data_IF_712685936443
#
_entry.id   IF_712685936443
#
_cell.length_a   1.000
_cell.length_b   1.000
_cell.length_c   1.000
_cell.angle_alpha   90.00
_cell.angle_beta   90.00
_cell.angle_gamma   90.00
#
_symmetry.space_group_name_H-M   'P 1'
#
loop_
_entity.id
_entity.type
_entity.pdbx_description
1 polymer ?
#
# COMPACT_ATOMS: atom_id res chain seq x y z
N UNK A 1 42.84 22.20 18.62
CA UNK A 1 42.05 21.75 17.35
C UNK A 1 41.69 20.14 17.52
N UNK A 2 40.83 19.29 17.88
CA UNK A 2 40.98 18.29 18.29
C UNK A 2 40.55 17.43 16.78
N UNK A 3 41.70 17.08 16.30
CA UNK A 3 41.33 16.46 14.71
C UNK A 3 40.61 15.00 14.62
N UNK A 4 39.61 14.41 15.46
CA UNK A 4 38.62 13.69 16.08
C UNK A 4 37.45 13.67 15.74
N UNK A 5 36.50 14.62 15.22
CA UNK A 5 35.70 14.84 14.81
C UNK A 5 34.85 14.30 13.36
N UNK A 6 35.35 13.63 12.35
CA UNK A 6 35.48 13.55 11.35
C UNK A 6 34.59 12.02 11.63
N UNK A 7 32.77 12.39 11.53
CA UNK A 7 32.17 11.26 11.52
C UNK A 7 32.17 10.14 10.25
N UNK A 8 32.54 9.27 10.59
CA UNK A 8 32.63 8.25 9.40
C UNK A 8 31.66 8.70 8.29
N UNK A 9 32.07 8.41 6.46
CA UNK A 9 31.70 8.91 5.55
C UNK A 9 30.52 7.59 5.70
N UNK A 10 29.54 8.26 5.56
CA UNK A 10 28.05 7.25 4.52
C UNK A 10 28.98 6.50 4.26
N UNK A 11 28.45 5.11 3.91
CA UNK A 11 28.86 3.83 3.13
C UNK A 11 27.99 4.14 1.97
N UNK A 12 28.75 3.89 1.05
CA UNK A 12 28.04 4.06 -0.26
C UNK A 12 27.32 2.92 -0.84
N UNK A 13 26.63 3.63 -1.99
CA UNK A 13 25.22 2.63 -2.43
C UNK A 13 25.51 2.07 -3.78
N UNK A 14 25.96 0.99 -4.36
CA UNK A 14 26.23 0.61 -5.50
C UNK A 14 24.91 0.78 -6.83
N UNK A 15 25.15 1.97 -7.82
CA UNK A 15 24.71 1.80 -8.98
C UNK A 15 23.85 0.83 -9.60
N UNK A 16 23.02 0.40 -9.61
CA UNK A 16 22.37 -0.61 -10.39
C UNK A 16 21.92 -0.33 -11.72
N UNK A 17 22.95 -0.44 -12.58
CA UNK A 17 23.00 -0.19 -13.78
C UNK A 17 22.80 -1.89 -14.43
N UNK A 18 22.29 -1.65 -15.77
CA UNK A 18 21.58 -3.01 -16.38
C UNK A 18 23.45 -3.75 -16.72
N UNK A 19 24.23 -3.63 -16.96
CA UNK A 19 25.61 -4.03 -16.88
C UNK A 19 25.53 -4.81 -16.06
N UNK A 20 25.98 -4.10 -14.30
CA UNK A 20 26.24 -4.62 -13.00
C UNK A 20 24.89 -5.73 -12.90
N UNK A 21 23.37 -5.23 -12.47
CA UNK A 21 22.53 -6.50 -12.73
C UNK A 21 22.61 -8.03 -13.27
N UNK A 22 23.01 -7.86 -14.56
CA UNK A 22 23.09 -8.91 -15.74
C UNK A 22 24.14 -9.60 -15.56
N UNK A 23 25.25 -9.13 -14.93
CA UNK A 23 26.96 -9.71 -14.46
C UNK A 23 26.54 -10.41 -13.09
N UNK A 24 25.78 -9.54 -12.13
CA UNK A 24 25.71 -10.48 -10.91
C UNK A 24 24.91 -11.59 -10.93
N UNK A 25 23.96 -11.60 -11.71
CA UNK A 25 22.62 -12.45 -11.39
C UNK A 25 23.70 -13.59 -12.90
N UNK A 26 24.37 -13.58 -13.68
CA UNK A 26 25.14 -14.43 -14.43
C UNK A 26 25.84 -15.36 -13.66
N UNK A 27 26.88 -14.64 -12.42
CA UNK A 27 27.69 -14.98 -11.37
C UNK A 27 27.20 -16.05 -10.35
N UNK A 28 25.84 -16.03 -10.21
CA UNK A 28 24.98 -16.84 -9.50
C UNK A 28 23.97 -17.80 -10.39
N UNK A 29 24.07 -17.84 -11.71
CA UNK A 29 23.28 -18.86 -12.62
C UNK A 29 21.88 -18.37 -12.53
N UNK A 30 21.38 -16.91 -12.18
CA UNK A 30 19.99 -16.84 -12.34
C UNK A 30 19.78 -16.14 -13.44
N UNK A 31 18.17 -16.07 -13.74
CA UNK A 31 17.19 -15.25 -14.56
C UNK A 31 16.71 -14.41 -13.44
N UNK A 32 16.34 -13.27 -14.03
CA UNK A 32 14.83 -12.17 -13.22
C UNK A 32 13.58 -13.10 -12.92
N UNK A 33 12.71 -13.15 -12.00
CA UNK A 33 12.11 -14.05 -12.22
C UNK A 33 10.34 -13.33 -12.21
N UNK A 34 9.90 -13.39 -13.01
CA UNK A 34 8.75 -12.86 -13.47
C UNK A 34 7.62 -13.14 -12.80
N UNK A 35 7.52 -14.24 -11.88
CA UNK A 35 6.72 -14.66 -11.31
C UNK A 35 6.57 -13.81 -10.00
N UNK A 36 7.88 -13.86 -9.34
CA UNK A 36 7.88 -12.64 -8.25
C UNK A 36 7.67 -11.22 -8.71
N UNK A 37 7.31 -10.68 -10.14
CA UNK A 37 6.73 -9.03 -10.39
C UNK A 37 8.64 -8.60 -10.46
N UNK A 38 9.47 -9.29 -10.46
CA UNK A 38 10.83 -8.76 -10.16
C UNK A 38 11.04 -7.73 -11.52
N UNK A 39 11.05 -6.24 -11.24
CA UNK A 39 11.43 -5.08 -12.31
C UNK A 39 12.59 -4.31 -11.35
N UNK A 40 13.69 -4.32 -11.19
CA UNK A 40 14.43 -3.60 -10.86
C UNK A 40 14.70 -2.15 -11.36
N UNK A 41 14.19 -1.06 -10.64
CA UNK A 41 14.86 0.32 -11.37
C UNK A 41 16.28 0.72 -11.31
N UNK A 42 16.36 0.87 -12.34
CA UNK A 42 18.25 1.48 -12.96
C UNK A 42 18.33 2.67 -12.87
N UNK A 43 17.47 3.69 -12.93
CA UNK A 43 17.90 5.12 -13.08
C UNK A 43 17.88 5.65 -11.43
N UNK A 44 19.01 5.97 -11.04
CA UNK A 44 19.28 6.51 -9.56
C UNK A 44 18.88 8.05 -9.29
N UNK A 45 18.49 8.69 -10.21
CA UNK A 45 17.66 9.86 -10.31
C UNK A 45 16.12 9.12 -9.36
N UNK A 46 15.75 8.38 -10.27
CA UNK A 46 14.19 7.88 -9.53
C UNK A 46 14.68 6.99 -8.35
N UNK A 47 15.20 6.72 -7.98
CA UNK A 47 15.55 5.68 -6.62
C UNK A 47 15.80 7.13 -5.62
N UNK A 48 16.65 8.00 -5.97
CA UNK A 48 16.48 9.08 -4.77
C UNK A 48 15.43 10.03 -5.05
N UNK A 49 14.55 10.42 -6.22
CA UNK A 49 13.30 10.92 -6.31
C UNK A 49 12.08 9.99 -5.10
N UNK A 50 12.27 8.34 -5.15
CA UNK A 50 11.79 8.00 -4.22
C UNK A 50 12.10 8.54 -3.06
N UNK A 51 13.44 8.32 -2.60
CA UNK A 51 13.72 8.35 -1.25
C UNK A 51 13.30 9.86 -1.07
N UNK A 52 13.53 10.96 -1.60
CA UNK A 52 13.23 12.32 -1.03
C UNK A 52 11.57 12.31 -1.30
N UNK A 53 10.92 11.97 -2.12
CA UNK A 53 9.36 11.97 -1.83
C UNK A 53 8.98 11.29 -0.04
N UNK A 54 9.43 10.08 -0.01
CA UNK A 54 9.43 9.40 1.15
C UNK A 54 9.69 10.57 2.62
N UNK A 55 10.27 11.46 2.37
CA UNK A 55 10.70 12.43 3.47
C UNK A 55 11.32 11.68 4.87
N UNK A 56 12.26 10.60 4.85
CA UNK A 56 12.66 10.10 5.43
C UNK A 56 13.54 10.79 6.80
N UNK A 57 13.90 10.65 8.00
CA UNK A 57 14.76 11.37 8.94
C UNK A 57 14.89 9.96 9.88
N UNK A 58 15.95 10.78 10.78
CA UNK A 58 16.59 9.59 11.87
C UNK A 58 15.00 8.83 12.97
N UNK A 59 14.48 9.73 12.90
CA UNK A 59 13.00 9.09 13.90
C UNK A 59 12.11 8.18 12.97
N UNK A 60 12.42 7.77 11.70
CA UNK A 60 11.14 6.70 10.70
C UNK A 60 12.11 5.48 11.02
N UNK A 61 10.60 4.45 10.85
CA UNK A 61 10.96 2.80 10.64
C UNK A 61 10.52 2.61 9.85
N UNK A 62 11.43 2.29 8.62
CA UNK A 62 11.23 1.94 7.01
C UNK A 62 11.12 0.68 7.08
N UNK A 63 9.74 0.32 6.36
CA UNK A 63 9.38 -0.76 5.68
C UNK A 63 9.11 -0.96 4.64
N UNK A 64 10.59 -1.86 3.80
CA UNK A 64 10.43 -1.89 2.34
C UNK A 64 10.12 -3.16 2.10
N UNK A 65 9.79 -3.21 0.90
CA UNK A 65 8.97 -5.03 0.42
C UNK A 65 9.36 -4.64 -1.17
N UNK A 66 10.15 -6.17 -1.46
CA UNK A 66 11.31 -6.55 -2.01
C UNK A 66 12.75 -4.89 -2.45
N UNK A 67 13.59 -5.98 -1.50
CA UNK A 67 14.69 -5.08 -0.94
C UNK A 67 15.36 -5.42 -2.57
N UNK A 68 15.43 -6.41 -3.55
CA UNK A 68 15.90 -6.32 -4.54
C UNK A 68 17.73 -6.69 -4.57
N UNK A 69 18.61 -5.70 -4.92
CA UNK A 69 19.78 -5.51 -4.96
C UNK A 69 19.77 -4.66 -3.84
N UNK A 70 19.44 -4.20 -3.28
CA UNK A 70 19.64 -3.34 -1.84
C UNK A 70 20.02 -2.15 -1.59
N UNK A 71 19.70 -1.25 -3.12
CA UNK A 71 20.50 -0.03 -3.24
C UNK A 71 19.52 0.76 -3.28
N UNK A 72 17.98 0.83 -3.37
CA UNK A 72 16.88 1.60 -2.68
C UNK A 72 16.89 1.69 -0.87
N UNK A 73 16.83 0.54 -0.50
CA UNK A 73 17.49 0.08 1.09
C UNK A 73 18.45 0.82 1.54
N UNK A 74 19.78 0.93 0.61
CA UNK A 74 20.77 1.73 1.42
C UNK A 74 20.76 3.11 1.07
N UNK A 75 19.87 3.52 0.57
CA UNK A 75 19.77 5.05 0.07
C UNK A 75 18.70 5.68 1.48
N UNK A 76 17.65 4.34 1.73
CA UNK A 76 17.01 4.60 3.03
C UNK A 76 17.56 4.41 4.23
N UNK A 77 18.91 3.55 4.30
CA UNK A 77 19.40 3.55 5.55
C UNK A 77 20.05 4.61 5.76
N UNK A 78 20.64 5.63 5.10
CA UNK A 78 21.82 6.51 4.89
C UNK A 78 20.32 7.52 5.35
N UNK A 79 18.93 7.88 5.43
CA UNK A 79 18.54 8.97 5.98
C UNK A 79 17.60 8.53 7.34
N UNK A 80 17.08 7.43 7.61
CA UNK A 80 15.53 6.40 8.23
C UNK A 80 16.66 5.64 9.77
N UNK A 81 16.12 6.17 10.81
CA UNK A 81 16.64 5.87 11.96
C UNK A 81 16.47 3.44 11.33
N UNK A 82 15.65 3.33 11.24
CA UNK A 82 15.50 1.89 11.19
C UNK A 82 15.12 1.85 9.55
N UNK A 83 15.43 0.15 9.01
CA UNK A 83 15.13 -0.01 7.77
C UNK A 83 14.50 -1.39 7.93
N UNK A 84 13.82 -2.33 7.27
CA UNK A 84 13.26 -2.97 7.88
C UNK A 84 13.16 -3.43 6.35
N UNK A 85 13.58 -4.64 5.74
CA UNK A 85 13.57 -5.19 4.56
C UNK A 85 12.91 -6.30 4.26
N UNK A 86 12.31 -6.95 3.46
CA UNK A 86 11.57 -8.12 3.04
C UNK A 86 12.01 -8.36 1.77
N UNK A 87 12.63 -9.81 1.39
CA UNK A 87 12.79 -10.45 0.12
C UNK A 87 12.37 -11.69 0.36
N UNK A 88 11.63 -12.22 -0.63
CA UNK A 88 11.24 -13.61 -0.54
C UNK A 88 12.12 -14.81 -1.69
N UNK A 89 12.95 -13.81 -2.57
CA UNK A 89 13.84 -14.40 -3.33
C UNK A 89 15.20 -14.73 -2.54
N UNK A 90 15.70 -15.79 -2.42
CA UNK A 90 16.99 -16.20 -1.35
C UNK A 90 18.06 -16.02 -2.10
N UNK A 91 18.49 -16.01 -3.01
CA UNK A 91 19.25 -15.13 -3.83
C UNK A 91 19.66 -13.93 -3.67
N UNK A 92 18.47 -13.27 -4.04
CA UNK A 92 18.47 -11.59 -4.12
C UNK A 92 18.41 -11.49 -2.60
N UNK A 93 17.84 -12.17 -1.44
CA UNK A 93 18.00 -11.70 -0.07
C UNK A 93 19.78 -11.57 0.08
N UNK A 94 20.40 -12.87 -0.56
CA UNK A 94 21.69 -12.97 -0.32
C UNK A 94 23.01 -11.98 -0.43
N UNK A 95 22.49 -11.83 -2.09
CA UNK A 95 23.38 -10.73 -2.76
C UNK A 95 22.84 -9.47 -1.90
N UNK A 96 21.77 -9.32 -1.81
CA UNK A 96 21.49 -7.96 -0.94
C UNK A 96 22.42 -7.71 0.85
N UNK A 97 22.37 -8.65 0.81
CA UNK A 97 23.36 -9.08 2.85
C UNK A 97 24.61 -8.43 2.46
N UNK A 98 24.89 -9.28 1.43
CA UNK A 98 26.54 -8.48 0.91
C UNK A 98 26.69 -7.06 0.80
N UNK A 99 25.70 -6.15 0.13
CA UNK A 99 25.22 -5.01 -0.29
C UNK A 99 25.33 -3.63 1.13
N UNK A 100 24.45 -4.66 2.11
CA UNK A 100 24.01 -3.32 3.11
C UNK A 100 24.88 -4.60 4.11
N UNK A 101 25.54 -5.12 4.32
CA UNK A 101 26.75 -5.43 5.21
C UNK A 101 27.28 -4.24 5.95
N UNK A 102 26.98 -2.91 4.97
CA UNK A 102 28.08 -1.27 5.96
C UNK A 102 26.88 -0.74 6.75
N UNK A 103 26.04 -1.36 6.65
CA UNK A 103 24.77 -0.54 7.29
C UNK A 103 24.04 -0.95 8.95
N UNK A 104 24.35 -0.46 10.26
CA UNK A 104 24.03 -1.12 11.25
C UNK A 104 22.71 -0.85 11.48
N UNK A 105 22.14 0.12 10.43
CA UNK A 105 20.40 -0.10 10.89
C UNK A 105 19.26 -0.57 9.93
N UNK A 106 20.17 -1.48 9.16
CA UNK A 106 19.16 -2.39 8.27
C UNK A 106 18.60 -3.87 8.66
N UNK A 107 17.64 -4.02 9.06
CA UNK A 107 17.38 -5.26 9.60
C UNK A 107 16.58 -6.51 7.80
N UNK A 108 16.76 -7.20 7.61
CA UNK A 108 16.35 -8.07 6.48
C UNK A 108 15.47 -9.43 6.82
N UNK A 109 14.50 -9.61 6.26
CA UNK A 109 13.70 -10.82 6.53
C UNK A 109 13.81 -11.48 5.66
N UNK A 110 14.08 -13.25 5.47
CA UNK A 110 13.64 -13.44 3.85
C UNK A 110 12.53 -14.18 3.91
N UNK A 111 11.55 -13.66 3.09
CA UNK A 111 10.09 -14.30 3.49
C UNK A 111 8.93 -13.59 2.93
N UNK A 112 7.72 -14.22 2.74
CA UNK A 112 7.33 -13.25 1.73
C UNK A 112 6.29 -12.79 2.94
N UNK A 113 5.89 -11.45 2.37
CA UNK A 113 5.72 -9.79 3.67
C UNK A 113 4.18 -10.58 3.56
N UNK A 114 3.50 -11.42 3.10
CA UNK A 114 2.15 -11.50 3.51
C UNK A 114 1.55 -12.89 3.84
N UNK A 115 0.75 -13.52 4.56
CA UNK A 115 0.80 -14.72 5.18
C UNK A 115 -0.44 -15.07 3.97
N UNK A 116 -0.89 -14.54 3.77
CA UNK A 116 -2.09 -14.33 2.69
C UNK A 116 -2.46 -13.12 2.12
N UNK A 117 -3.32 -13.14 0.79
CA UNK A 117 -4.11 -11.99 0.15
C UNK A 117 -4.39 -10.68 1.21
N UNK A 118 -4.90 -11.35 2.49
CA UNK A 118 -5.52 -10.61 3.68
C UNK A 118 -4.68 -10.22 4.56
N UNK A 119 -3.61 -10.73 5.15
CA UNK A 119 -2.80 -11.05 5.57
C UNK A 119 -1.48 -10.43 6.04
N UNK A 120 -0.53 -9.62 6.37
CA UNK A 120 0.71 -9.49 6.65
C UNK A 120 1.07 -11.06 7.27
N UNK A 121 2.47 -10.94 6.66
CA UNK A 121 2.92 -12.21 7.69
C UNK A 121 3.77 -11.51 9.52
N UNK A 122 3.29 -12.40 10.06
CA UNK A 122 3.29 -12.02 11.63
C UNK A 122 4.31 -11.49 11.72
N UNK A 123 5.48 -11.88 11.30
CA UNK A 123 7.03 -11.49 11.69
C UNK A 123 7.36 -10.21 11.65
N UNK A 124 6.87 -9.85 9.91
CA UNK A 124 7.09 -8.71 9.68
C UNK A 124 6.43 -7.33 10.52
N UNK A 125 5.09 -7.60 10.81
CA UNK A 125 4.41 -6.26 11.81
C UNK A 125 4.82 -6.65 12.93
N UNK A 126 5.64 -8.16 13.90
CA UNK A 126 6.23 -7.80 15.30
C UNK A 126 7.50 -7.12 14.54
N UNK A 127 8.26 -7.28 13.85
CA UNK A 127 9.82 -6.73 13.58
C UNK A 127 9.28 -4.88 13.70
N UNK A 128 8.33 -4.27 12.79
CA UNK A 128 8.25 -3.43 12.69
C UNK A 128 8.15 -2.06 14.24
N UNK A 129 6.61 -2.90 15.07
CA UNK A 129 6.37 -3.26 16.13
C UNK A 129 7.50 -3.29 17.34
N UNK A 130 8.41 -4.01 16.97
CA UNK A 130 9.67 -3.52 17.84
C UNK A 130 10.37 -2.81 17.81
N UNK A 131 10.66 -2.19 16.46
CA UNK A 131 11.82 -0.80 15.88
C UNK A 131 11.19 0.09 16.60
N UNK A 132 9.47 0.01 16.62
CA UNK A 132 8.68 1.58 16.63
C UNK A 132 8.50 1.35 18.31
N UNK A 133 8.78 0.65 19.09
CA UNK A 133 8.66 0.78 20.65
C UNK A 133 10.35 0.96 21.43
N UNK A 134 11.03 0.32 20.50
CA UNK A 134 12.83 0.51 20.88
C UNK A 134 13.25 2.28 21.03
N UNK A 135 12.04 3.23 20.55
CA UNK A 135 12.89 4.74 20.92
C UNK A 135 11.54 4.72 20.62
N UNK A 136 11.45 6.14 21.14
CA UNK A 136 10.01 7.04 21.82
C UNK A 136 9.78 7.78 20.47
N UNK A 137 8.49 8.30 20.46
CA UNK A 137 8.52 8.99 19.21
C UNK A 137 8.77 8.45 17.40
N UNK A 138 9.39 7.30 17.42
CA UNK A 138 9.56 6.73 16.22
C UNK A 138 7.68 6.90 15.23
N UNK A 139 8.31 7.08 13.76
CA UNK A 139 7.02 7.28 13.19
C UNK A 139 7.10 6.27 12.14
N UNK A 140 6.38 5.47 11.85
CA UNK A 140 6.41 4.32 10.58
C UNK A 140 6.02 5.02 9.17
N UNK A 141 6.83 4.31 8.28
CA UNK A 141 6.51 4.77 7.05
C UNK A 141 7.03 3.32 6.28
N UNK A 142 5.99 3.30 4.82
CA UNK A 142 6.33 2.47 3.87
C UNK A 142 6.89 3.24 2.48
N UNK A 143 8.44 2.49 1.99
CA UNK A 143 8.75 2.97 1.02
C UNK A 143 9.46 2.28 -0.11
N UNK A 144 8.73 1.58 -0.96
CA UNK A 144 9.38 0.66 -1.80
C UNK A 144 8.88 0.87 -3.24
N UNK A 145 9.90 -0.23 -4.33
CA UNK A 145 9.32 -0.43 -5.50
C UNK A 145 8.71 -1.65 -5.01
N UNK A 146 7.08 -1.51 -5.27
CA UNK A 146 6.60 -2.72 -4.95
C UNK A 146 6.48 -3.64 -5.95
N UNK A 147 6.64 -5.10 -5.68
CA UNK A 147 6.44 -6.19 -6.59
C UNK A 147 4.87 -5.62 -6.95
N UNK A 148 4.48 -5.50 -8.75
CA UNK A 148 3.11 -5.23 -8.89
C UNK A 148 2.13 -6.20 -8.57
N UNK A 149 2.36 -7.58 -8.11
CA UNK A 149 1.42 -8.61 -8.28
C UNK A 149 0.97 -8.42 -6.58
N UNK A 150 1.37 -8.00 -5.91
CA UNK A 150 0.95 -8.16 -4.63
C UNK A 150 1.00 -6.03 -3.98
N UNK A 151 0.96 -5.00 -5.00
CA UNK A 151 0.84 -3.89 -4.18
C UNK A 151 -0.32 -3.46 -3.52
N UNK A 152 -1.59 -3.77 -4.17
CA UNK A 152 -2.82 -4.01 -3.85
C UNK A 152 -3.16 -4.40 -2.66
N UNK A 153 -2.90 -5.58 -2.21
CA UNK A 153 -3.04 -6.47 -1.06
C UNK A 153 -2.36 -5.87 0.35
N UNK A 154 -0.81 -4.65 -0.09
CA UNK A 154 0.10 -4.15 0.59
C UNK A 154 -0.67 -3.10 1.11
N UNK A 155 -0.98 -2.14 0.49
CA UNK A 155 -1.54 -1.05 1.10
C UNK A 155 -2.97 -1.13 1.59
N UNK A 156 -3.78 -2.11 1.09
CA UNK A 156 -5.22 -1.76 1.84
C UNK A 156 -5.01 -2.81 2.91
N UNK A 157 -3.79 -3.71 3.03
CA UNK A 157 -3.97 -4.22 4.45
C UNK A 157 -3.30 -3.57 5.62
N UNK A 158 -2.32 -2.59 5.44
CA UNK A 158 -1.17 -1.76 6.17
C UNK A 158 -2.49 -0.36 6.24
N UNK A 159 -3.57 -0.27 5.48
CA UNK A 159 -4.75 0.80 6.24
C UNK A 159 -5.44 0.05 6.93
N UNK A 160 -5.92 -1.17 7.02
CA UNK A 160 -6.52 -1.53 8.00
C UNK A 160 -5.71 -2.52 9.21
N UNK A 161 -4.46 -2.59 8.93
CA UNK A 161 -3.49 -2.85 10.85
C UNK A 161 -3.25 -2.08 11.80
N UNK A 162 -3.21 -2.76 12.76
CA UNK A 162 -2.96 -1.73 14.07
C UNK A 162 -2.25 -0.41 13.72
N UNK A 163 -1.03 -1.20 12.97
CA UNK A 163 -0.26 -0.18 12.71
C UNK A 163 -0.31 0.29 11.61
N UNK A 164 -1.18 1.66 11.34
CA UNK A 164 -0.72 2.29 9.59
C UNK A 164 0.67 3.01 9.65
N UNK A 165 1.20 2.99 8.64
CA UNK A 165 2.16 4.06 8.10
C UNK A 165 1.71 5.15 7.94
N UNK A 166 2.04 6.63 8.58
CA UNK A 166 1.69 7.61 8.37
C UNK A 166 2.29 7.78 6.88
N UNK A 167 3.01 7.22 6.16
CA UNK A 167 3.22 7.84 4.55
C UNK A 167 3.61 6.82 3.97
N UNK A 168 3.14 6.30 2.59
CA UNK A 168 4.03 5.22 2.01
C UNK A 168 4.16 5.70 0.64
N UNK A 169 5.32 5.73 0.11
CA UNK A 169 5.79 5.96 -0.80
C UNK A 169 6.26 5.08 -1.55
N UNK A 170 5.55 4.65 -2.91
CA UNK A 170 5.57 3.77 -3.70
C UNK A 170 6.11 3.70 -5.20
N UNK A 171 6.51 2.44 -5.46
CA UNK A 171 6.60 2.59 -7.00
C UNK A 171 4.96 1.39 -7.74
N UNK A 172 4.38 1.39 -8.47
CA UNK A 172 3.65 0.76 -8.35
C UNK A 172 3.10 0.56 -10.09
N UNK A 173 2.46 -0.11 -10.79
CA UNK A 173 1.66 -0.30 -12.21
C UNK A 173 0.88 1.40 -12.45
N UNK A 174 0.99 2.08 -13.12
CA UNK A 174 0.19 3.16 -13.18
C UNK A 174 -1.00 3.02 -13.13
N UNK A 175 -1.35 1.78 -13.94
CA UNK A 175 -2.87 2.05 -13.89
C UNK A 175 -3.87 1.59 -12.60
N UNK A 176 -2.85 1.28 -11.46
CA UNK A 176 -3.21 0.98 -10.10
C UNK A 176 -3.11 2.29 -9.11
N UNK A 177 -1.73 2.58 -10.14
CA UNK A 177 -1.83 4.64 -9.71
C UNK A 177 -3.21 5.84 -9.69
N UNK A 178 -3.50 5.33 -10.82
CA UNK A 178 -4.67 5.98 -11.76
C UNK A 178 -6.18 5.69 -10.93
N UNK A 179 -5.88 4.28 -10.19
CA UNK A 179 -7.07 4.49 -9.32
C UNK A 179 -6.92 4.75 -7.87
N UNK A 180 -6.05 4.59 -7.37
CA UNK A 180 -5.73 5.85 -6.07
C UNK A 180 -6.46 6.87 -6.42
N UNK A 181 -5.98 7.95 -7.32
CA UNK A 181 -6.02 8.69 -7.13
C UNK A 181 -7.30 9.45 -7.85
N UNK A 182 -8.35 8.62 -8.29
CA UNK A 182 -9.51 9.10 -9.42
C UNK A 182 -10.42 9.21 -8.59
N UNK A 183 -10.89 10.62 -9.21
CA UNK A 183 -12.14 11.26 -9.02
C UNK A 183 -13.34 9.99 -9.10
N UNK A 184 -14.70 10.67 -8.31
CA UNK A 184 -15.83 10.16 -8.89
C UNK A 184 -16.42 10.48 -10.25
N UNK A 185 -17.06 9.42 -10.34
CA UNK A 185 -17.32 9.77 -12.25
C UNK A 185 -16.42 9.25 -13.07
N UNK A 186 -14.98 8.89 -12.71
CA UNK A 186 -14.15 8.77 -13.67
C UNK A 186 -13.98 7.24 -14.06
N UNK A 187 -13.42 6.56 -15.14
CA UNK A 187 -13.42 5.57 -15.50
C UNK A 187 -12.40 4.19 -14.38
N UNK A 188 -11.35 5.23 -13.63
CA UNK A 188 -10.35 4.96 -12.70
C UNK A 188 -11.53 4.37 -11.33
N UNK A 189 -12.16 5.12 -11.42
CA UNK A 189 -13.09 5.06 -9.88
C UNK A 189 -13.93 3.88 -9.56
N UNK A 190 -13.09 3.51 -8.40
CA UNK A 190 -13.33 2.20 -7.75
C UNK A 190 -13.55 1.98 -5.85
N UNK A 191 -13.65 0.61 -5.76
CA UNK A 191 -13.58 0.50 -4.32
C UNK A 191 -12.01 0.80 -3.81
N UNK A 192 -11.00 0.57 -4.57
CA UNK A 192 -10.02 0.96 -4.04
C UNK A 192 -9.42 2.04 -3.93
N UNK A 193 -10.28 3.20 -5.23
CA UNK A 193 -10.62 4.56 -4.94
C UNK A 193 -10.96 5.22 -3.94
N UNK A 194 -12.27 4.64 -3.08
CA UNK A 194 -13.12 4.75 -1.87
C UNK A 194 -12.31 4.63 -0.63
N UNK A 195 -11.81 3.00 -0.59
CA UNK A 195 -11.05 2.78 0.69
C UNK A 195 -9.95 3.61 0.78
N UNK A 196 -8.78 4.14 -0.17
CA UNK A 196 -8.04 4.69 0.30
C UNK A 196 -8.21 6.45 0.36
N UNK A 197 -8.85 6.68 -0.49
CA UNK A 197 -8.94 8.25 0.07
C UNK A 197 -9.54 8.42 1.21
N UNK A 198 -10.77 7.30 1.65
CA UNK A 198 -11.30 7.58 2.66
C UNK A 198 -10.46 8.32 3.96
N UNK A 199 -9.64 7.51 4.16
CA UNK A 199 -8.62 7.19 5.18
C UNK A 199 -6.98 8.06 5.07
N UNK A 200 -6.83 8.73 3.75
CA UNK A 200 -5.47 9.01 3.21
C UNK A 200 -5.53 10.13 2.40
N UNK A 201 -4.82 11.10 2.05
CA UNK A 201 -4.82 11.96 0.84
C UNK A 201 -3.56 10.89 -0.27
N UNK A 202 -4.01 11.39 -1.59
CA UNK A 202 -3.20 10.36 -2.36
C UNK A 202 -2.57 11.52 -3.78
N UNK A 203 -1.41 11.44 -4.06
CA UNK A 203 -0.80 11.51 -5.20
C UNK A 203 0.37 10.89 -6.11
N UNK A 204 0.06 11.15 -7.42
CA UNK A 204 1.21 10.56 -8.48
C UNK A 204 1.92 11.61 -8.23
N UNK A 205 3.24 11.29 -7.77
CA UNK A 205 4.93 11.73 -7.69
C UNK A 205 4.96 12.28 -9.28
N UNK A 206 5.02 10.98 -9.98
CA UNK A 206 5.91 10.77 -11.44
C UNK A 206 5.65 9.38 -11.74
N UNK A 207 5.27 9.51 -13.52
CA UNK A 207 4.97 8.56 -14.30
C UNK A 207 6.35 8.56 -14.53
N UNK A 208 6.59 6.81 -15.01
CA UNK A 208 8.38 6.51 -15.44
C UNK A 208 7.73 5.28 -16.19
N UNK A 209 8.28 5.66 -17.48
CA UNK A 209 8.42 4.68 -18.51
C UNK A 209 8.89 3.16 -18.50
N UNK A 210 8.81 2.24 -18.96
CA UNK A 210 9.16 0.71 -18.88
C UNK A 210 10.70 1.14 -19.08
N UNK A 211 11.19 2.09 -19.60
CA UNK A 211 12.70 1.77 -20.32
C UNK A 211 13.80 1.97 -18.78
N UNK A 212 13.02 2.37 -18.06
CA UNK A 212 13.75 2.59 -16.40
C UNK A 212 14.06 1.79 -15.77
N UNK A 213 13.30 0.19 -16.02
CA UNK A 213 12.99 -1.00 -15.43
C UNK A 213 13.94 -1.98 -16.38
N UNK A 214 14.81 -2.63 -15.36
CA UNK A 214 15.38 -4.38 -15.96
C UNK A 214 14.79 -5.28 -14.76
N UNK A 215 14.45 -6.42 -15.61
CA UNK A 215 13.82 -6.57 -17.17
C UNK A 215 12.36 -5.45 -17.16
N UNK A 216 12.68 -4.90 -18.54
CA UNK A 216 11.73 -4.21 -18.96
C UNK A 216 10.33 -4.34 -18.47
N UNK A 217 9.35 -3.69 -18.27
CA UNK A 217 8.04 -4.47 -17.60
C UNK A 217 7.08 -4.12 -19.11
N UNK A 218 5.70 -4.30 -19.22
CA UNK A 218 4.91 -3.92 -20.36
C UNK A 218 3.87 -3.01 -20.03
N UNK A 219 4.33 -2.15 -18.54
CA UNK A 219 3.20 -1.26 -18.84
C UNK A 219 4.16 0.12 -18.20
N UNK A 220 3.52 1.09 -18.55
CA UNK A 220 4.32 2.47 -17.50
C UNK A 220 3.56 2.21 -15.78
N UNK A 221 5.10 2.37 -15.06
CA UNK A 221 4.91 2.65 -13.67
C UNK A 221 4.41 4.51 -12.99
N UNK A 222 4.29 4.41 -11.73
CA UNK A 222 4.04 5.31 -10.83
C UNK A 222 4.41 5.43 -9.75
N UNK A 223 5.18 6.60 -9.55
CA UNK A 223 5.54 6.68 -8.14
C UNK A 223 4.34 7.10 -7.26
N UNK A 224 4.03 6.91 -6.24
CA UNK A 224 2.70 7.29 -5.46
C UNK A 224 3.00 7.64 -3.80
N UNK A 225 2.38 8.60 -3.37
CA UNK A 225 2.80 8.98 -2.59
C UNK A 225 1.47 9.31 -1.88
N UNK A 226 0.95 8.73 -0.81
CA UNK A 226 -0.18 7.96 0.01
C UNK A 226 0.06 8.92 1.41
N UNK A 227 -0.43 9.87 1.96
CA UNK A 227 -0.53 10.15 3.29
C UNK A 227 -1.54 9.63 4.48
N UNK A 228 -1.11 9.27 5.46
CA UNK A 228 -2.46 8.39 6.36
C UNK A 228 -3.20 9.95 7.12
N UNK A 229 -4.49 9.78 7.15
CA UNK A 229 -5.12 10.80 7.81
C UNK A 229 -5.75 10.31 9.17
N UNK A 230 -5.19 10.39 10.31
CA UNK A 230 -5.57 10.15 11.30
C UNK A 230 -7.64 10.32 11.83
N UNK A 231 -7.83 11.69 11.16
CA UNK A 231 -8.99 12.60 11.71
C UNK A 231 -10.12 11.68 10.56
N UNK A 232 -9.72 11.14 9.17
CA UNK A 232 -10.00 10.73 8.45
C UNK A 232 -11.25 9.22 8.75
N UNK A 233 -9.99 8.35 9.30
CA UNK A 233 -10.18 6.97 9.91
C UNK A 233 -10.87 7.02 11.00
N UNK A 234 -10.85 8.06 11.83
CA UNK A 234 -11.72 8.35 12.99
C UNK A 234 -12.95 8.76 12.65
N UNK A 235 -13.71 9.36 11.77
CA UNK A 235 -14.77 9.62 10.96
C UNK A 235 -15.56 8.33 10.59
N UNK A 236 -14.85 7.06 10.52
CA UNK A 236 -15.57 6.19 10.39
C UNK A 236 -15.87 5.11 11.51
N UNK A 237 -16.94 4.54 11.58
CA UNK A 237 -17.51 4.45 12.91
C UNK A 237 -17.10 2.91 13.33
N UNK A 238 -17.09 1.80 11.64
CA UNK A 238 -16.60 1.06 11.41
C UNK A 238 -16.30 0.40 10.57
N UNK A 239 -14.53 0.62 10.56
CA UNK A 239 -13.70 0.33 9.54
C UNK A 239 -13.93 -1.14 8.95
N UNK A 240 -14.05 -1.83 9.59
CA UNK A 240 -14.08 -3.29 9.13
C UNK A 240 -15.38 -3.30 7.41
N UNK A 241 -16.40 -2.84 8.70
CA UNK A 241 -17.85 -3.02 8.00
C UNK A 241 -17.70 -1.72 6.47
N UNK A 242 -17.19 -0.68 7.01
CA UNK A 242 -16.87 -0.08 5.53
C UNK A 242 -16.04 -0.55 4.98
N UNK A 243 -14.98 -0.87 4.65
CA UNK A 243 -14.07 -1.56 3.81
C UNK A 243 -14.64 -3.29 3.05
N UNK A 244 -15.74 -3.78 3.54
CA UNK A 244 -16.51 -4.48 3.63
C UNK A 244 -17.55 -4.16 2.76
N UNK A 245 -18.26 -2.91 2.98
CA UNK A 245 -19.50 -1.98 2.11
C UNK A 245 -19.17 -1.64 0.85
N UNK A 246 -17.70 -1.56 0.66
CA UNK A 246 -16.83 -0.81 -0.32
C UNK A 246 -16.56 -1.42 -1.61
N UNK A 247 -16.23 -2.72 -1.21
CA UNK A 247 -15.66 -3.59 -2.08
C UNK A 247 -17.35 -4.88 -2.68
N UNK A 248 -18.16 -4.42 -1.50
CA UNK A 248 -19.96 -5.14 -2.45
C UNK A 248 -20.32 -3.96 -3.05
N UNK A 249 -20.32 -3.05 -2.78
CA UNK A 249 -21.13 -1.75 -3.61
C UNK A 249 -20.35 -1.73 -5.34
N UNK A 250 -18.83 -1.84 -5.24
CA UNK A 250 -18.34 -2.10 -6.12
C UNK A 250 -18.34 -3.03 -7.25
N UNK A 251 -19.02 -4.46 -6.25
CA UNK A 251 -18.63 -5.47 -7.13
C UNK A 251 -19.14 -5.71 -8.48
N UNK A 252 -20.41 -5.21 -8.42
CA UNK A 252 -21.13 -4.91 -10.13
C UNK A 252 -21.11 -3.58 -10.60
N UNK A 253 -20.09 -2.94 -10.68
CA UNK A 253 -19.78 -1.51 -11.33
C UNK A 253 -20.66 -1.23 -11.86
N UNK A 254 -21.57 -1.77 -13.40
CA UNK A 254 -22.24 -1.28 -14.25
C UNK A 254 -24.00 -1.22 -13.61
N UNK A 255 -24.14 -1.92 -12.56
CA UNK A 255 -25.56 -1.86 -12.11
C UNK A 255 -25.86 -0.89 -11.10
N UNK A 256 -27.49 0.09 -11.21
CA UNK A 256 -27.62 0.80 -10.62
C UNK A 256 -27.31 0.27 -9.17
N UNK A 257 -27.26 1.46 -8.11
CA UNK A 257 -26.76 1.32 -6.79
C UNK A 257 -27.81 0.41 -5.96
N UNK A 258 -29.09 0.56 -6.09
CA UNK A 258 -30.43 -0.54 -5.55
C UNK A 258 -29.94 -1.52 -5.96
N UNK A 259 -29.83 -2.01 -7.02
CA UNK A 259 -29.57 -3.71 -7.48
C UNK A 259 -28.29 -4.13 -6.80
N UNK A 260 -27.38 -3.42 -6.46
CA UNK A 260 -25.55 -4.01 -5.98
C UNK A 260 -26.35 -3.89 -4.30
N UNK A 261 -26.97 -2.86 -3.60
CA UNK A 261 -27.02 -2.77 -1.95
C UNK A 261 -27.91 -4.13 -2.26
N UNK A 262 -29.36 -4.70 -2.60
CA UNK A 262 -29.74 -5.48 -2.46
C UNK A 262 -28.80 -7.42 -2.26
N UNK A 263 -28.25 -6.95 -3.70
CA UNK A 263 -27.18 -7.89 -4.15
C UNK A 263 -25.89 -8.18 -2.76
N UNK A 264 -25.62 -7.05 -1.94
CA UNK A 264 -24.79 -7.03 -1.02
C UNK A 264 -25.38 -7.74 0.13
N UNK A 265 -26.69 -6.99 0.53
CA UNK A 265 -27.30 -7.23 1.79
C UNK A 265 -27.90 -8.19 2.08
N UNK A 266 -28.14 -9.01 0.77
CA UNK A 266 -28.75 -10.40 0.27
C UNK A 266 -28.63 -11.25 1.83
N UNK A 267 -30.06 -11.73 1.96
CA UNK A 267 -30.10 -12.96 3.38
C UNK A 267 -30.06 -11.95 4.87
N UNK A 268 -29.88 -10.62 4.59
CA UNK A 268 -29.49 -9.81 5.99
C UNK A 268 -30.74 -8.71 5.75
N UNK A 269 -30.91 -7.95 4.77
CA UNK A 269 -31.95 -6.96 4.44
C UNK A 269 -32.74 -7.49 3.63
N UNK A 270 -33.72 -7.25 3.68
CA UNK A 270 -35.20 -7.31 2.80
C UNK A 270 -35.16 -5.92 2.02
N UNK A 271 -35.77 -6.14 0.66
CA UNK A 271 -36.01 -4.91 -0.30
C UNK A 271 -36.52 -3.57 0.02
N UNK A 272 -37.51 -3.69 0.79
CA UNK A 272 -37.98 -2.55 1.41
C UNK A 272 -36.87 -1.98 2.50
N UNK A 273 -36.20 -2.26 3.02
CA UNK A 273 -35.06 -1.72 4.27
C UNK A 273 -34.22 -1.48 3.13
N UNK A 274 -34.30 -1.55 2.16
CA UNK A 274 -32.73 -1.01 1.39
C UNK A 274 -33.44 -0.06 0.67
N UNK A 275 -34.91 -0.20 -0.18
CA UNK A 275 -35.62 1.80 -0.71
C UNK A 275 -35.55 2.20 0.59
N UNK A 276 -35.90 1.57 1.96
CA UNK A 276 -36.12 2.85 2.70
C UNK A 276 -34.40 3.67 3.23
N UNK A 277 -33.55 3.25 3.32
CA UNK A 277 -32.26 3.35 3.33
C UNK A 277 -31.63 4.46 2.25
N UNK A 278 -32.01 4.04 1.03
CA UNK A 278 -31.78 4.93 -0.31
C UNK A 278 -32.39 6.03 -0.36
N UNK A 279 -33.82 5.94 0.03
CA UNK A 279 -35.03 7.14 0.10
C UNK A 279 -34.42 8.24 0.98
N UNK A 280 -33.98 7.66 2.26
CA UNK A 280 -33.57 8.38 3.53
C UNK A 280 -32.35 9.34 3.41
N UNK A 281 -31.32 8.39 2.05
CA UNK A 281 -30.38 9.53 2.12
C UNK A 281 -30.15 9.82 0.13
N UNK A 282 -31.55 10.01 -0.21
CA UNK A 282 -31.78 10.95 -1.48
C UNK A 282 -31.23 10.08 -2.16
N UNK A 283 -31.16 9.30 -2.33
CA UNK A 283 -30.66 8.85 -3.78
C UNK A 283 -31.85 8.23 -4.70
N UNK A 284 -31.61 8.20 -5.81
CA UNK A 284 -32.85 7.87 -6.43
C UNK A 284 -32.01 6.60 -7.39
N UNK A 285 -33.46 6.25 -8.10
CA UNK A 285 -33.42 4.29 -8.62
C UNK A 285 -31.72 4.41 -9.32
N UNK A 286 -31.85 5.44 -10.04
CA UNK A 286 -30.59 5.41 -11.85
C UNK A 286 -29.46 5.62 -10.76
N UNK A 287 -29.22 6.02 -9.78
CA UNK A 287 -27.81 6.04 -9.07
C UNK A 287 -27.03 4.93 -9.19
N UNK A 288 -25.86 5.33 -9.94
CA UNK A 288 -24.55 4.06 -9.63
C UNK A 288 -23.71 5.06 -8.90
N UNK A 289 -23.26 3.59 -8.34
CA UNK A 289 -22.07 3.64 -7.00
C UNK A 289 -20.81 4.62 -7.14
N UNK A 290 -20.41 4.28 -8.87
CA UNK A 290 -19.20 4.64 -9.25
C UNK A 290 -19.36 6.55 -9.16
N UNK A 291 -20.45 7.27 -8.99
CA UNK A 291 -20.75 8.69 -9.50
C UNK A 291 -20.82 9.02 -7.67
N UNK A 292 -20.69 8.77 -6.78
CA UNK A 292 -21.02 8.68 -5.53
C UNK A 292 -19.36 9.57 -4.88
N UNK A 293 -19.57 10.66 -4.41
CA UNK A 293 -18.10 11.48 -3.41
C UNK A 293 -18.13 10.43 -2.28
N UNK A 294 -16.96 10.56 -1.68
CA UNK A 294 -16.55 10.01 -0.61
C UNK A 294 -17.61 9.92 0.68
N UNK A 295 -18.00 11.04 1.17
CA UNK A 295 -18.40 11.38 2.05
C UNK A 295 -19.71 10.81 1.91
N UNK A 296 -20.63 11.26 1.05
CA UNK A 296 -22.07 10.08 0.41
C UNK A 296 -21.35 8.97 0.62
N UNK A 297 -20.30 8.34 0.64
CA UNK A 297 -20.56 6.65 0.50
C UNK A 297 -20.28 6.51 2.10
N UNK A 298 -19.94 7.38 2.78
CA UNK A 298 -19.57 6.82 4.36
C UNK A 298 -20.39 7.20 4.69
N UNK A 299 -21.62 8.28 4.45
CA UNK A 299 -22.70 8.41 5.07
C UNK A 299 -23.75 7.19 4.83
N UNK A 300 -24.09 7.06 2.96
CA UNK A 300 -24.47 5.42 3.02
C UNK A 300 -24.17 4.26 3.47
N UNK A 301 -22.65 4.04 3.97
CA UNK A 301 -22.54 2.87 4.53
C UNK A 301 -22.79 2.99 5.96
N UNK A 302 -23.03 4.03 6.68
CA UNK A 302 -23.30 4.04 7.88
C UNK A 302 -24.85 3.93 8.33
N UNK A 303 -25.69 4.42 7.37
CA UNK A 303 -26.93 3.85 7.24
C UNK A 303 -27.44 2.87 6.90
N UNK A 304 -26.76 1.95 5.98
CA UNK A 304 -26.94 0.71 5.69
C UNK A 304 -26.66 0.09 7.26
N UNK A 305 -25.54 0.10 8.02
CA UNK A 305 -25.16 -0.27 9.29
C UNK A 305 -26.14 -0.25 9.97
N UNK A 306 -26.68 1.34 10.42
CA UNK A 306 -27.53 1.13 10.99
C UNK A 306 -28.62 0.11 11.02
N UNK A 307 -29.51 0.43 9.50
CA UNK A 307 -30.36 -0.19 9.63
C UNK A 307 -30.11 -1.81 9.74
N UNK A 308 -28.91 -2.37 9.40
CA UNK A 308 -28.87 -3.36 9.55
C UNK A 308 -28.78 -3.85 11.41
N UNK A 309 -28.18 -3.37 11.70
CA UNK A 309 -28.13 -3.29 13.47
C UNK A 309 -29.76 -3.54 13.82
N UNK A 310 -30.57 -2.30 13.60
CA UNK A 310 -32.12 -2.18 13.79
C UNK A 310 -32.82 -3.83 13.40
N UNK A 311 -32.85 -4.33 12.40
CA UNK A 311 -33.39 -5.41 11.23
C UNK A 311 -32.76 -6.46 12.09
N UNK A 312 -31.63 -6.61 12.44
CA UNK A 312 -30.77 -8.06 13.03
C UNK A 312 -30.54 -8.18 14.78
N UNK A 313 -30.87 -6.97 15.23
CA UNK A 313 -30.51 -6.28 16.69
C UNK A 313 -28.97 -6.67 17.09
N UNK A 314 -28.21 -6.86 16.32
CA UNK A 314 -26.99 -7.35 15.97
C UNK A 314 -26.19 -6.01 16.18
N UNK A 315 -25.35 -5.55 17.62
CA UNK A 315 -24.46 -3.86 18.04
C UNK A 315 -23.62 -3.97 16.83
N UNK A 316 -22.33 -5.23 16.03
CA UNK A 316 -21.49 -4.99 15.68
C UNK A 316 -21.78 -5.93 14.55
N UNK A 317 -22.42 -5.61 13.15
CA UNK A 317 -23.31 -6.58 12.35
C UNK A 317 -21.87 -6.48 11.31
N UNK A 318 -22.16 -7.50 10.33
CA UNK A 318 -20.93 -7.80 9.22
C UNK A 318 -21.55 -8.40 8.34
N UNK A 319 -20.83 -8.56 6.50
CA UNK A 319 -21.79 -8.40 5.73
C UNK A 319 -21.27 -9.99 5.11
N UNK A 320 -22.55 -10.88 4.95
CA UNK A 320 -22.36 -12.00 5.04
C UNK A 320 -21.72 -12.63 3.79
N UNK A 321 -21.73 -11.56 2.81
CA UNK A 321 -20.56 -12.16 2.00
C UNK A 321 -19.75 -11.61 1.31
N UNK A 322 -18.73 -12.28 2.41
CA UNK A 322 -17.26 -11.63 1.89
C UNK A 322 -16.59 -13.13 1.92
#
# INVERSE_FOLDING_TARGET
>A
MNFNDMEPAAPKVNKQTVSYLSTRFKEVGLNPNKRHGQNFLIDMNLLNMIASSAQLNRNDVVLEIGTGMGSLTGIFAQQAGQVITVEIDQYLHQMASEELEPFDNVLMLKQDCLKNKNNFAPEVIAAVKEHLAAVPGRVFKLAANLPYNVATPIISNLLRSEIVPATMTVTIQKELGDRLVAKPGSKDYGALSVWVQSICDTKIVRVMSPKVFWPRPKVDSAIIHIIHRPEKRAAIPDLEFFHAFVRAMFFHRRKYMRSVAISAFKGQLEKPHVDEVLQACEHGPETRTEQLPIPVMQELCEAFRQKLIEVTGDPNPKLANQ
#
